data_IF_430399302149
#
_entry.id   IF_430399302149
#
_cell.length_a   1.000
_cell.length_b   1.000
_cell.length_c   1.000
_cell.angle_alpha   90.00
_cell.angle_beta   90.00
_cell.angle_gamma   90.00
#
_symmetry.space_group_name_H-M   'P 1'
#
loop_
_entity.id
_entity.type
_entity.pdbx_description
1 polymer ?
#
# COMPACT_ATOMS: atom_id res chain seq x y z
N UNK A 1 11.84 -24.45 -4.95
CA UNK A 1 11.42 -24.51 -6.05
C UNK A 1 12.68 -25.15 -6.99
N UNK A 2 12.51 -25.89 -7.74
CA UNK A 2 13.47 -26.67 -8.67
C UNK A 2 14.46 -26.00 -9.39
N UNK A 3 15.58 -25.87 -9.24
CA UNK A 3 16.57 -24.74 -10.05
C UNK A 3 16.82 -24.19 -11.45
N UNK A 4 16.12 -25.36 -12.47
CA UNK A 4 15.54 -25.27 -13.47
C UNK A 4 14.21 -24.36 -13.64
N UNK A 5 13.32 -24.28 -12.77
CA UNK A 5 12.40 -23.33 -12.72
C UNK A 5 12.53 -22.58 -12.83
N UNK A 6 13.27 -21.84 -11.94
CA UNK A 6 14.05 -20.89 -11.24
C UNK A 6 14.85 -19.52 -12.32
N UNK A 7 15.55 -20.88 -13.03
CA UNK A 7 15.90 -20.32 -14.69
C UNK A 7 15.40 -19.93 -15.64
N UNK A 8 14.54 -20.16 -15.78
CA UNK A 8 13.37 -21.01 -16.59
C UNK A 8 12.61 -19.34 -16.86
N UNK A 9 12.04 -19.29 -15.28
CA UNK A 9 11.40 -17.31 -15.33
C UNK A 9 12.55 -16.20 -15.52
N UNK A 10 13.74 -16.40 -14.96
CA UNK A 10 15.07 -15.63 -15.49
C UNK A 10 15.05 -15.06 -16.64
N UNK A 11 14.72 -16.06 -17.00
CA UNK A 11 15.29 -16.15 -18.53
C UNK A 11 14.26 -15.63 -19.61
N UNK A 12 12.70 -15.96 -19.10
CA UNK A 12 11.50 -15.18 -19.18
C UNK A 12 11.66 -13.95 -19.38
N UNK A 13 12.00 -13.56 -18.02
CA UNK A 13 12.34 -11.76 -17.47
C UNK A 13 13.12 -11.22 -18.07
N UNK A 14 14.27 -11.48 -18.41
CA UNK A 14 15.53 -11.16 -19.34
C UNK A 14 15.12 -11.13 -21.01
N UNK A 15 14.63 -12.04 -21.34
CA UNK A 15 14.18 -12.06 -22.79
C UNK A 15 13.68 -10.77 -23.62
N UNK A 16 12.67 -10.07 -22.53
CA UNK A 16 11.47 -8.97 -22.77
C UNK A 16 12.40 -7.45 -22.32
N UNK A 17 13.67 -7.84 -21.79
CA UNK A 17 14.58 -6.71 -21.89
C UNK A 17 15.21 -6.20 -23.28
N UNK A 18 15.98 -5.14 -23.47
CA UNK A 18 16.71 -4.03 -24.67
C UNK A 18 18.03 -4.86 -23.70
N UNK A 19 18.47 -4.76 -25.07
CA UNK A 19 20.86 -6.06 -24.64
C UNK A 19 20.87 -4.76 -23.93
N UNK A 20 21.05 -3.66 -24.30
CA UNK A 20 21.83 -2.61 -23.34
C UNK A 20 21.48 -2.86 -21.50
N UNK A 21 20.14 -3.56 -21.76
CA UNK A 21 19.16 -3.54 -20.13
C UNK A 21 20.51 -4.90 -19.44
N UNK A 22 20.68 -5.53 -20.22
CA UNK A 22 21.36 -6.98 -19.41
C UNK A 22 23.12 -6.73 -19.33
N UNK A 23 23.77 -5.67 -20.30
CA UNK A 23 24.90 -5.36 -20.13
C UNK A 23 25.13 -4.42 -18.95
N UNK A 24 23.97 -3.93 -18.50
CA UNK A 24 24.14 -2.54 -17.45
C UNK A 24 24.34 -3.91 -16.20
N UNK A 25 25.51 -3.18 -15.09
CA UNK A 25 26.00 -4.15 -14.02
C UNK A 25 25.13 -3.81 -13.26
N UNK A 26 24.37 -3.10 -12.81
CA UNK A 26 22.95 -2.91 -12.19
C UNK A 26 21.77 -3.64 -11.99
N UNK A 27 21.04 -4.18 -13.47
CA UNK A 27 20.49 -5.32 -13.34
C UNK A 27 20.54 -6.59 -13.00
N UNK A 28 21.56 -7.49 -13.03
CA UNK A 28 22.08 -8.27 -12.39
C UNK A 28 22.18 -7.76 -11.13
N UNK A 29 22.57 -6.84 -10.55
CA UNK A 29 23.13 -6.81 -9.23
C UNK A 29 22.27 -6.60 -8.14
N UNK A 30 21.03 -6.06 -9.44
CA UNK A 30 19.52 -5.55 -8.49
C UNK A 30 18.36 -6.92 -8.69
N UNK A 31 18.49 -7.69 -9.27
CA UNK A 31 18.20 -9.34 -9.27
C UNK A 31 18.84 -9.59 -8.55
N UNK A 32 20.08 -9.95 -7.95
CA UNK A 32 20.87 -10.17 -7.01
C UNK A 32 20.32 -10.62 -5.69
N UNK A 33 20.18 -8.48 -5.84
CA UNK A 33 19.22 -8.24 -4.44
C UNK A 33 17.57 -9.05 -4.33
N UNK A 34 17.32 -9.80 -5.56
CA UNK A 34 16.17 -10.88 -5.24
C UNK A 34 16.52 -12.31 -4.05
N UNK A 35 17.37 -12.06 -3.69
CA UNK A 35 18.19 -13.65 -2.94
C UNK A 35 16.76 -13.71 -1.82
N UNK A 36 16.54 -14.96 -1.93
CA UNK A 36 15.67 -15.86 -0.85
C UNK A 36 14.64 -15.26 -0.48
N UNK A 37 13.85 -14.19 -0.49
CA UNK A 37 13.02 -13.29 -0.11
C UNK A 37 11.36 -13.52 -0.58
N UNK A 38 11.48 -13.76 -2.37
CA UNK A 38 10.24 -14.17 -3.24
C UNK A 38 9.56 -15.34 -3.65
N UNK A 39 8.07 -15.00 -3.25
CA UNK A 39 7.34 -16.07 -3.70
C UNK A 39 8.10 -16.86 -5.32
N UNK A 40 8.04 -18.19 -5.92
CA UNK A 40 7.97 -18.65 -6.98
C UNK A 40 6.93 -18.06 -7.85
N UNK A 41 5.48 -17.78 -6.97
CA UNK A 41 3.96 -17.56 -7.70
C UNK A 41 4.33 -15.74 -8.17
N UNK A 42 4.93 -15.18 -7.63
CA UNK A 42 5.37 -13.52 -7.81
C UNK A 42 6.35 -13.49 -8.91
N UNK A 43 7.18 -14.35 -9.10
CA UNK A 43 8.44 -14.36 -10.09
C UNK A 43 7.23 -14.58 -11.34
N UNK A 44 6.99 -16.11 -11.11
CA UNK A 44 6.61 -16.04 -12.71
C UNK A 44 4.93 -15.33 -13.04
N UNK A 45 4.54 -14.60 -12.11
CA UNK A 45 3.32 -13.21 -12.05
C UNK A 45 4.38 -12.24 -12.91
N UNK A 46 5.72 -12.05 -12.66
CA UNK A 46 6.28 -10.98 -13.12
C UNK A 46 6.74 -11.17 -14.54
N UNK A 47 6.92 -12.62 -14.61
CA UNK A 47 7.80 -12.65 -15.59
C UNK A 47 6.39 -12.92 -17.20
N UNK A 48 5.65 -13.33 -16.62
CA UNK A 48 4.63 -14.09 -17.63
C UNK A 48 4.15 -12.58 -18.63
N UNK A 49 3.97 -13.21 -19.79
CA UNK A 49 3.45 -12.35 -20.79
C UNK A 49 2.28 -11.62 -20.56
N UNK A 50 1.62 -10.24 -20.94
CA UNK A 50 0.07 -9.93 -20.29
C UNK A 50 0.26 -9.76 -21.64
N UNK A 51 0.68 -9.05 -22.94
CA UNK A 51 0.18 -9.16 -24.42
C UNK A 51 0.23 -10.05 -25.36
N UNK A 52 -0.86 -9.99 -26.18
CA UNK A 52 -0.65 -11.21 -27.41
C UNK A 52 0.66 -11.03 -28.53
N UNK A 53 1.30 -9.59 -29.13
CA UNK A 53 2.55 -9.46 -29.38
C UNK A 53 3.88 -10.02 -28.61
N UNK A 54 3.49 -10.40 -27.47
CA UNK A 54 4.98 -10.48 -26.11
C UNK A 54 5.03 -11.63 -26.81
N UNK A 55 4.12 -12.92 -26.70
CA UNK A 55 3.76 -13.96 -26.74
C UNK A 55 4.07 -14.55 -28.24
N UNK A 56 4.09 -13.76 -29.14
CA UNK A 56 4.41 -14.07 -30.77
C UNK A 56 6.26 -13.77 -30.43
N UNK A 57 6.66 -12.29 -30.06
CA UNK A 57 8.23 -12.40 -30.00
C UNK A 57 9.18 -13.51 -28.98
N UNK A 58 8.26 -14.06 -28.35
CA UNK A 58 8.78 -15.18 -27.43
C UNK A 58 9.06 -16.38 -28.40
N UNK A 59 9.04 -16.52 -29.55
CA UNK A 59 9.07 -17.45 -30.28
C UNK A 59 10.76 -17.10 -31.52
N UNK A 60 11.17 -16.24 -31.62
CA UNK A 60 12.22 -15.65 -31.80
C UNK A 60 13.49 -15.81 -30.42
N UNK A 61 13.61 -16.87 -29.79
CA UNK A 61 14.17 -17.02 -28.52
C UNK A 61 15.63 -16.41 -29.12
N UNK A 62 16.08 -15.17 -28.30
CA UNK A 62 17.55 -14.51 -28.84
C UNK A 62 18.61 -15.62 -28.00
N UNK A 63 19.51 -16.27 -28.62
CA UNK A 63 20.65 -17.03 -27.86
C UNK A 63 21.26 -15.88 -27.05
N UNK A 64 21.19 -15.90 -25.85
CA UNK A 64 22.20 -15.30 -24.42
C UNK A 64 23.56 -15.54 -24.96
N UNK A 65 24.12 -14.81 -24.41
CA UNK A 65 25.41 -14.89 -24.14
C UNK A 65 26.04 -15.74 -23.40
N UNK A 66 27.01 -16.74 -23.73
CA UNK A 66 27.41 -17.72 -22.58
C UNK A 66 27.66 -17.08 -20.89
N UNK A 67 28.01 -15.88 -20.98
CA UNK A 67 28.75 -14.79 -19.70
C UNK A 67 27.15 -14.67 -19.15
N UNK A 68 26.06 -14.62 -19.95
CA UNK A 68 24.79 -14.10 -19.34
C UNK A 68 23.86 -15.25 -18.92
N UNK A 69 24.34 -16.60 -19.44
CA UNK A 69 23.85 -17.44 -18.93
C UNK A 69 24.61 -18.01 -17.64
N UNK A 70 26.15 -18.04 -17.83
CA UNK A 70 26.24 -18.46 -16.57
C UNK A 70 26.47 -16.94 -15.36
N UNK A 71 25.86 -15.91 -15.41
CA UNK A 71 24.96 -14.96 -14.60
C UNK A 71 24.02 -15.41 -14.10
N UNK A 72 23.10 -16.02 -15.12
CA UNK A 72 21.67 -16.18 -14.33
C UNK A 72 21.46 -17.60 -13.83
N UNK A 73 22.19 -18.49 -14.30
CA UNK A 73 22.48 -19.88 -13.47
C UNK A 73 23.26 -18.81 -12.14
N UNK A 74 24.45 -18.37 -12.02
CA UNK A 74 24.92 -18.46 -10.22
C UNK A 74 23.62 -17.56 -9.94
N UNK A 75 22.75 -16.26 -10.16
CA UNK A 75 21.47 -15.82 -9.47
C UNK A 75 20.62 -17.02 -9.36
N UNK A 76 20.26 -17.57 -10.25
CA UNK A 76 19.29 -19.01 -9.76
C UNK A 76 20.04 -19.92 -8.75
N UNK A 77 21.15 -20.10 -8.65
CA UNK A 77 21.58 -21.12 -7.30
C UNK A 77 21.66 -19.97 -6.32
N UNK A 78 22.03 -19.08 -5.94
CA UNK A 78 21.55 -18.14 -5.16
C UNK A 78 20.10 -18.29 -4.39
N UNK A 79 18.93 -18.10 -6.02
CA UNK A 79 17.87 -17.88 -5.52
C UNK A 79 16.96 -19.04 -5.01
N UNK A 80 17.26 -19.68 -3.76
CA UNK A 80 16.60 -20.23 -3.34
C UNK A 80 14.92 -20.06 -2.45
N UNK A 81 14.20 -21.09 -2.50
CA UNK A 81 12.78 -20.61 -2.31
C UNK A 81 12.66 -20.72 -1.14
N UNK A 82 12.43 -19.05 -0.94
CA UNK A 82 11.90 -18.90 0.83
C UNK A 82 10.57 -20.03 1.40
N UNK A 83 10.99 -20.44 2.39
CA UNK A 83 9.88 -21.19 3.01
C UNK A 83 9.03 -19.40 3.90
N UNK A 84 9.74 -18.65 3.69
CA UNK A 84 8.48 -17.52 4.12
C UNK A 84 9.24 -16.44 3.58
N UNK A 85 8.71 -16.04 2.68
CA UNK A 85 9.16 -15.01 1.69
C UNK A 85 8.65 -13.69 2.54
N UNK A 86 9.75 -12.84 2.40
CA UNK A 86 9.77 -11.77 2.72
C UNK A 86 9.22 -10.49 1.83
N UNK A 87 9.01 -10.67 0.38
CA UNK A 87 8.52 -9.80 -0.23
C UNK A 87 7.55 -10.13 -1.22
N UNK A 88 6.45 -9.55 -1.76
CA UNK A 88 6.04 -9.73 -3.14
C UNK A 88 6.40 -8.82 -4.10
N UNK A 89 7.04 -9.43 -5.28
CA UNK A 89 6.93 -8.66 -6.52
C UNK A 89 5.80 -7.80 -7.16
N UNK A 90 5.91 -7.12 -8.06
CA UNK A 90 4.49 -6.50 -9.04
C UNK A 90 5.59 -6.22 -10.30
N UNK A 91 5.54 -6.83 -11.43
CA UNK A 91 5.86 -6.31 -12.43
C UNK A 91 4.83 -4.69 -12.91
N UNK A 92 5.23 -3.46 -12.98
CA UNK A 92 4.69 -2.51 -13.00
C UNK A 92 5.13 -1.96 -14.97
N UNK A 93 4.13 -1.66 -15.71
CA UNK A 93 4.32 -1.39 -16.75
C UNK A 93 3.87 0.17 -16.97
N UNK A 94 3.54 1.06 -16.36
CA UNK A 94 3.31 2.53 -15.90
C UNK A 94 4.39 3.47 -15.09
N UNK A 95 4.60 4.69 -15.52
CA UNK A 95 5.72 5.86 -14.75
C UNK A 95 5.00 5.66 -13.68
N UNK A 96 3.67 6.09 -13.02
CA UNK A 96 2.70 5.94 -12.11
C UNK A 96 2.49 5.19 -11.57
N UNK A 97 2.23 5.09 -9.85
CA UNK A 97 1.63 3.76 -8.98
C UNK A 97 0.22 4.63 -9.02
N UNK A 98 -0.71 3.95 -9.28
CA UNK A 98 -2.01 4.64 -8.71
C UNK A 98 -2.90 3.19 -9.30
N UNK A 99 -3.68 2.74 -7.97
CA UNK A 99 -4.59 1.43 -8.17
C UNK A 99 -5.96 1.16 -9.14
N UNK A 100 -5.69 2.80 -9.75
CA UNK A 100 -6.82 2.63 -10.89
C UNK A 100 -6.35 2.56 -12.10
N UNK A 101 -4.98 2.54 -12.60
CA UNK A 101 -4.72 2.26 -13.61
C UNK A 101 -4.03 1.02 -13.82
N UNK A 102 -4.52 0.27 -15.04
CA UNK A 102 -4.21 -0.97 -15.34
C UNK A 102 -2.73 -0.92 -15.71
N UNK A 103 -2.09 -2.00 -14.78
CA UNK A 103 -0.37 -2.23 -15.22
C UNK A 103 0.08 -1.01 -14.00
N UNK A 104 -0.62 -0.68 -13.64
CA UNK A 104 0.16 0.07 -12.33
C UNK A 104 0.47 -0.17 -10.96
N UNK A 105 -0.61 -0.76 -10.50
CA UNK A 105 -0.15 -1.38 -9.12
C UNK A 105 -1.38 -2.69 -8.98
N UNK A 106 -1.04 -3.92 -8.58
CA UNK A 106 -1.75 -5.31 -8.43
C UNK A 106 -2.96 -4.83 -7.40
N UNK A 107 -4.37 -5.53 -7.23
CA UNK A 107 -4.84 -5.43 -6.39
C UNK A 107 -4.85 -5.95 -4.98
N UNK A 108 -3.70 -6.78 -4.20
CA UNK A 108 -3.00 -7.38 -3.71
C UNK A 108 -2.18 -6.06 -2.86
N UNK A 109 -1.67 -4.97 -3.71
CA UNK A 109 -1.06 -4.37 -3.22
C UNK A 109 -1.76 -2.83 -3.06
N UNK A 110 -3.16 -2.45 -3.05
CA UNK A 110 -3.85 -1.12 -2.87
C UNK A 110 -3.57 -0.77 -2.06
N UNK A 111 -3.16 0.46 -1.80
CA UNK A 111 -2.95 1.54 -0.60
C UNK A 111 -1.60 1.17 0.62
N UNK A 112 -0.83 0.30 -0.57
CA UNK A 112 0.87 0.14 -0.01
C UNK A 112 1.61 0.78 -1.02
N UNK A 113 2.74 1.22 -0.41
CA UNK A 113 3.68 1.67 -1.49
C UNK A 113 5.09 0.53 -1.37
N UNK A 114 5.86 0.62 -2.87
CA UNK A 114 6.63 -0.14 -2.88
C UNK A 114 7.88 0.13 -1.63
N UNK A 115 8.52 -0.83 -0.74
CA UNK A 115 9.53 -0.73 -0.25
C UNK A 115 10.83 -0.04 -1.33
N UNK A 116 10.74 -0.52 -2.51
CA UNK A 116 11.80 -0.51 -3.31
C UNK A 116 11.54 -0.79 -4.73
N UNK A 117 12.20 -0.22 -5.85
CA UNK A 117 11.68 -0.26 -7.17
C UNK A 117 12.50 -0.44 -8.10
N UNK A 118 12.60 -1.50 -9.00
CA UNK A 118 14.09 -1.44 -9.54
C UNK A 118 13.67 -0.86 -10.92
N UNK A 119 14.47 -0.10 -12.04
CA UNK A 119 14.01 0.36 -12.87
C UNK A 119 14.08 1.89 -13.16
N UNK A 120 13.63 2.37 -14.24
CA UNK A 120 12.91 1.78 -15.77
C UNK A 120 13.69 1.06 -15.85
N UNK A 121 13.52 -0.32 -16.99
CA UNK A 121 14.45 -0.88 -18.04
C UNK A 121 13.71 -0.69 -18.81
N UNK A 122 14.87 -0.98 -20.17
CA UNK A 122 14.20 -0.70 -20.97
C UNK A 122 13.30 -1.96 -22.17
N UNK A 123 12.00 -2.24 -22.46
CA UNK A 123 11.87 -3.23 -23.29
C UNK A 123 11.81 -3.75 -24.94
N UNK A 124 12.11 -4.30 -25.19
CA UNK A 124 12.52 -4.44 -26.83
C UNK A 124 11.83 -3.35 -27.22
N UNK A 125 10.51 -3.51 -27.01
CA UNK A 125 9.39 -2.81 -27.51
C UNK A 125 9.12 -1.21 -27.37
N UNK A 126 10.47 -0.84 -26.28
CA UNK A 126 10.35 0.57 -25.96
C UNK A 126 9.77 0.64 -24.71
N UNK A 127 8.62 -0.26 -24.31
CA UNK A 127 7.62 -0.02 -22.93
C UNK A 127 9.23 0.48 -21.90
N UNK A 128 9.15 0.50 -20.51
CA UNK A 128 9.56 0.97 -19.65
C UNK A 128 8.80 0.06 -18.21
N UNK A 129 9.90 -1.14 -17.87
CA UNK A 129 9.38 -2.09 -16.68
C UNK A 129 10.02 -1.24 -15.70
N UNK A 130 8.84 -1.65 -14.35
CA UNK A 130 9.43 -1.66 -12.97
C UNK A 130 9.06 -2.89 -12.43
N UNK A 131 10.09 -3.20 -11.24
CA UNK A 131 9.77 -4.08 -10.63
C UNK A 131 9.63 -3.73 -9.00
N UNK A 132 8.53 -3.83 -8.90
CA UNK A 132 8.22 -3.08 -6.68
C UNK A 132 7.88 -4.10 -6.11
N UNK A 133 8.98 -3.30 -4.70
CA UNK A 133 8.73 -4.68 -3.97
C UNK A 133 8.13 -4.51 -2.54
N UNK A 134 6.87 -4.96 -2.21
CA UNK A 134 6.04 -5.21 -1.35
C UNK A 134 6.76 -5.81 -0.12
N UNK A 135 7.02 -5.36 1.22
CA UNK A 135 7.48 -6.15 2.18
C UNK A 135 6.10 -6.80 2.94
N UNK A 136 6.20 -8.32 2.78
CA UNK A 136 4.85 -8.79 3.56
C UNK A 136 5.43 -8.59 4.82
N UNK A 137 4.30 -7.98 5.88
CA UNK A 137 4.00 -7.38 6.74
C UNK A 137 3.35 -8.81 7.69
N UNK A 138 3.34 -9.22 8.52
CA UNK A 138 2.57 -10.11 9.85
C UNK A 138 2.03 -9.36 10.36
N UNK A 139 0.77 -9.12 9.85
CA UNK A 139 -0.33 -8.15 11.16
C UNK A 139 -1.57 -9.07 12.04
N UNK A 140 -1.51 -8.72 12.98
CA UNK A 140 -2.96 -9.43 14.00
C UNK A 140 -4.03 -9.04 13.83
N UNK A 141 -4.80 -9.99 13.86
CA UNK A 141 -6.31 -9.82 13.23
C UNK A 141 -7.33 -9.52 14.91
N UNK A 142 -7.76 -8.92 15.18
CA UNK A 142 -9.19 -8.64 15.92
C UNK A 142 -10.38 -9.12 14.69
N UNK A 143 -10.91 -9.95 15.46
CA UNK A 143 -12.74 -10.10 15.04
C UNK A 143 -13.89 -9.94 15.46
N UNK A 144 -14.53 -9.67 15.17
CA UNK A 144 -16.04 -9.60 15.58
C UNK A 144 -16.50 -11.25 15.81
N UNK A 145 -17.10 -10.84 17.09
CA UNK A 145 -17.74 -12.43 17.28
C UNK A 145 -18.49 -12.97 16.40
N UNK A 146 -18.87 -14.50 15.83
CA UNK A 146 -18.88 -14.68 15.00
C UNK A 146 -18.82 -14.48 13.24
N UNK A 147 -17.81 -13.62 13.52
CA UNK A 147 -17.62 -13.17 11.91
C UNK A 147 -16.33 -14.09 11.57
N UNK A 148 -16.35 -14.34 10.01
CA UNK A 148 -14.89 -14.81 9.67
C UNK A 148 -13.88 -13.95 9.43
N UNK A 149 -14.33 -12.30 8.77
CA UNK A 149 -13.08 -11.33 8.35
C UNK A 149 -12.88 -10.77 9.60
N UNK A 150 -11.97 -10.58 9.53
CA UNK A 150 -11.34 -9.45 10.91
C UNK A 150 -12.14 -8.49 10.62
N UNK A 151 -11.86 -7.42 12.05
CA UNK A 151 -12.48 -6.07 11.60
C UNK A 151 -11.19 -5.32 12.08
N UNK A 152 -9.95 -5.37 12.41
CA UNK A 152 -9.07 -4.70 12.26
C UNK A 152 -7.99 -6.16 11.81
N UNK A 153 -6.68 -5.38 11.33
CA UNK A 153 -5.19 -5.96 11.71
C UNK A 153 -4.42 -5.29 11.90
N UNK A 154 -3.28 -4.99 12.67
CA UNK A 154 -2.31 -4.16 13.05
C UNK A 154 -1.17 -5.01 13.68
N UNK A 155 0.02 -4.01 13.84
CA UNK A 155 1.28 -4.70 14.30
C UNK A 155 1.20 -4.88 16.07
N UNK A 156 2.14 -5.75 16.06
CA UNK A 156 2.36 -6.10 17.27
C UNK A 156 3.97 -6.17 17.84
N UNK A 157 4.36 -4.68 17.85
CA UNK A 157 5.72 -4.79 18.02
C UNK A 157 6.46 -5.67 18.99
N UNK A 158 6.10 -5.54 20.34
CA UNK A 158 6.47 -5.82 21.40
C UNK A 158 6.69 -7.35 21.17
N UNK A 159 5.83 -7.99 20.28
CA UNK A 159 6.30 -9.42 20.48
C UNK A 159 6.95 -9.93 18.94
N UNK A 160 6.98 -9.71 18.46
CA UNK A 160 8.13 -9.88 17.24
C UNK A 160 9.70 -9.52 17.29
N UNK A 161 9.58 -8.96 18.01
CA UNK A 161 11.57 -8.51 18.39
C UNK A 161 11.50 -9.97 19.41
N UNK A 162 10.66 -10.22 19.92
CA UNK A 162 11.12 -11.77 20.66
C UNK A 162 10.75 -13.32 19.58
N UNK A 163 9.88 -13.31 19.15
CA UNK A 163 9.41 -14.52 18.49
C UNK A 163 10.32 -14.49 16.81
N UNK A 164 11.02 -15.09 16.91
CA UNK A 164 12.00 -15.17 15.27
C UNK A 164 11.27 -15.70 14.48
N UNK A 165 9.90 -16.74 15.13
CA UNK A 165 8.96 -17.28 13.87
C UNK A 165 7.42 -17.33 13.98
N UNK A 166 7.23 -16.32 13.16
CA UNK A 166 5.38 -16.23 12.90
C UNK A 166 4.85 -15.27 13.88
N UNK A 167 3.54 -15.22 13.70
CA UNK A 167 2.28 -14.31 14.17
C UNK A 167 2.65 -14.91 15.73
N UNK A 168 2.66 -14.30 16.81
CA UNK A 168 2.48 -14.26 18.20
C UNK A 168 0.66 -14.84 18.00
N UNK A 169 0.12 -16.17 19.11
CA UNK A 169 -0.73 -16.37 19.29
C UNK A 169 -1.42 -15.75 19.74
N UNK A 170 -2.98 -15.91 20.24
CA UNK A 170 -3.93 -14.77 20.02
C UNK A 170 -4.03 -14.31 21.78
N UNK A 171 -3.59 -15.88 22.63
CA UNK A 171 -3.32 -15.43 24.18
C UNK A 171 -2.19 -14.63 24.61
N UNK A 172 -1.30 -14.63 23.35
CA UNK A 172 0.36 -13.60 23.80
C UNK A 172 -0.23 -12.69 23.54
N UNK A 173 -1.29 -12.11 22.60
CA UNK A 173 -1.74 -10.62 22.71
C UNK A 173 -2.90 -10.20 23.15
N UNK A 174 -3.63 -11.27 23.74
CA UNK A 174 -4.61 -11.26 25.28
C UNK A 174 -3.27 -10.43 26.31
N UNK A 175 -2.64 -11.06 26.57
CA UNK A 175 -1.93 -10.64 27.74
C UNK A 175 -1.24 -8.98 27.38
N UNK A 176 -0.86 -8.81 26.01
CA UNK A 176 -0.67 -7.09 25.78
C UNK A 176 -1.59 -6.76 26.15
N UNK A 177 -2.95 -6.26 26.36
CA UNK A 177 -4.23 -5.69 26.92
C UNK A 177 -4.28 -5.56 28.16
N UNK A 178 -3.38 -4.06 28.56
CA UNK A 178 -3.39 -3.58 29.52
C UNK A 178 -4.89 -3.49 30.19
N UNK A 179 -5.44 -4.47 30.75
CA UNK A 179 -7.28 -3.86 31.17
C UNK A 179 -7.97 -3.75 30.00
N UNK A 180 -7.87 -4.42 28.98
CA UNK A 180 -8.62 -4.23 27.76
C UNK A 180 -8.28 -3.17 26.88
N UNK A 181 -7.26 -2.56 26.75
CA UNK A 181 -6.45 -1.39 26.44
C UNK A 181 -4.98 -1.52 25.73
N UNK A 182 -4.95 -1.75 24.91
CA UNK A 182 -3.40 -1.97 23.34
C UNK A 182 -2.76 -0.81 22.84
N UNK A 183 -1.53 -0.34 23.02
CA UNK A 183 -1.12 1.00 22.66
C UNK A 183 -0.29 0.31 21.30
N UNK A 184 -0.83 0.93 20.11
CA UNK A 184 -0.26 0.77 18.47
C UNK A 184 1.12 1.11 18.76
N UNK A 185 2.19 0.60 17.97
CA UNK A 185 3.59 1.22 17.61
C UNK A 185 3.19 2.01 16.18
N UNK A 186 4.24 3.00 15.77
CA UNK A 186 4.43 3.56 14.22
C UNK A 186 4.26 2.07 13.37
N UNK A 187 3.48 2.32 12.35
CA UNK A 187 3.65 1.17 11.21
C UNK A 187 2.20 1.57 10.13
N UNK A 188 1.32 0.82 9.69
CA UNK A 188 -0.01 0.41 9.48
C UNK A 188 -1.08 0.17 10.15
N UNK A 189 -2.43 0.41 10.13
CA UNK A 189 -3.42 -0.09 10.86
C UNK A 189 -4.35 -0.58 9.39
N UNK A 190 -4.72 -1.61 9.15
CA UNK A 190 -6.07 -1.87 8.49
C UNK A 190 -7.17 -1.99 8.81
N UNK A 191 -8.64 -1.66 8.35
CA UNK A 191 -9.79 -1.24 9.56
C UNK A 191 -10.85 -1.79 8.17
N UNK A 192 -11.50 -2.90 8.07
CA UNK A 192 -12.25 -3.27 7.53
C UNK A 192 -13.57 -2.26 7.20
N UNK A 193 -13.52 -1.85 6.11
CA UNK A 193 -14.55 -0.82 5.43
C UNK A 193 -15.86 -0.46 5.57
N UNK A 194 -16.71 -1.47 6.04
CA UNK A 194 -17.84 -1.31 6.19
C UNK A 194 -17.90 -1.47 7.72
N UNK A 195 -17.20 -0.60 8.52
CA UNK A 195 -17.15 -0.52 10.00
C UNK A 195 -16.60 1.40 9.80
N UNK A 196 -16.51 1.78 8.70
CA UNK A 196 -16.12 3.37 8.61
C UNK A 196 -17.01 3.86 7.80
N UNK A 197 -17.65 3.04 6.52
CA UNK A 197 -18.98 3.77 5.66
C UNK A 197 -19.78 2.74 5.52
N UNK A 198 -20.55 3.19 4.65
CA UNK A 198 -22.00 1.85 4.24
C UNK A 198 -21.62 1.49 2.65
N UNK A 199 -22.10 0.09 2.58
CA UNK A 199 -21.66 -0.55 0.77
C UNK A 199 -20.98 -1.22 0.92
N UNK A 200 -19.45 -1.32 1.47
CA UNK A 200 -18.08 -2.09 1.32
C UNK A 200 -18.60 -3.49 2.03
N UNK A 201 -17.90 -4.40 0.96
CA UNK A 201 -18.10 -5.87 1.67
C UNK A 201 -16.98 -6.28 2.91
N UNK A 202 -17.36 -7.40 4.08
CA UNK A 202 -16.16 -7.87 5.00
C UNK A 202 -15.03 -7.98 4.35
N UNK A 203 -14.56 -7.84 3.64
CA UNK A 203 -13.36 -8.74 2.40
C UNK A 203 -12.85 -7.10 2.24
N UNK A 204 -13.42 -5.81 2.74
CA UNK A 204 -12.39 -4.52 2.22
C UNK A 204 -12.25 -4.08 3.21
N UNK A 205 -10.94 -3.67 2.88
CA UNK A 205 -10.18 -2.78 4.06
C UNK A 205 -9.41 -1.53 3.49
N UNK A 206 -9.40 -0.45 4.62
CA UNK A 206 -8.81 0.78 4.19
C UNK A 206 -7.65 0.82 5.39
N UNK A 207 -6.33 1.08 4.48
CA UNK A 207 -5.41 1.15 5.14
C UNK A 207 -4.50 2.49 5.38
N UNK A 208 -4.17 3.09 6.90
CA UNK A 208 -4.28 3.90 7.49
C UNK A 208 -2.19 3.97 7.86
N UNK A 209 -1.22 4.86 7.50
CA UNK A 209 -0.10 5.08 8.57
C UNK A 209 -0.04 5.49 8.99
N UNK A 210 0.00 5.33 10.44
CA UNK A 210 -0.19 5.80 11.54
C UNK A 210 1.44 5.86 12.42
N UNK A 211 1.95 7.10 12.86
CA UNK A 211 2.96 7.32 14.34
C UNK A 211 2.67 6.43 15.42
N UNK A 212 1.21 6.00 15.17
CA UNK A 212 0.94 4.91 16.76
C UNK A 212 -0.62 5.40 16.88
N UNK A 213 -0.64 5.00 18.36
CA UNK A 213 -2.40 4.81 18.53
C UNK A 213 -2.96 3.74 19.82
N UNK A 214 -4.02 3.89 19.60
CA UNK A 214 -4.83 3.02 20.99
C UNK A 214 -6.02 1.97 20.29
N UNK A 215 -5.94 0.90 20.60
CA UNK A 215 -7.08 0.30 20.50
C UNK A 215 -7.70 0.15 21.80
N UNK A 216 -9.15 0.17 22.33
CA UNK A 216 -9.45 0.01 23.68
C UNK A 216 -10.82 -1.03 23.22
N UNK A 217 -10.82 -1.98 24.57
CA UNK A 217 -12.56 -2.58 24.59
C UNK A 217 -12.88 -2.20 25.38
N UNK A 218 -14.50 -2.34 25.57
CA UNK A 218 -14.75 -1.93 26.71
C UNK A 218 -15.04 -3.79 27.71
N UNK A 219 -14.57 -4.38 27.09
CA UNK A 219 -13.92 -6.11 28.11
C UNK A 219 -12.97 -6.60 26.92
N UNK A 220 -12.75 -7.47 28.27
CA UNK A 220 -11.15 -8.04 27.65
C UNK A 220 -11.13 -8.38 26.80
N UNK A 221 -10.23 -9.10 25.15
CA UNK A 221 -10.40 -9.75 24.39
C UNK A 221 -10.09 -11.22 24.65
N UNK A 222 -11.20 -12.00 24.08
CA UNK A 222 -10.94 -13.35 24.45
C UNK A 222 -10.36 -14.11 23.33
N UNK A 223 -9.66 -15.22 23.48
CA UNK A 223 -9.48 -16.40 22.22
C UNK A 223 -10.49 -16.91 21.81
N UNK A 224 -11.03 -17.37 20.71
CA UNK A 224 -12.30 -18.35 20.03
C UNK A 224 -11.43 -18.87 19.16
N UNK A 225 -11.36 -19.83 19.13
CA UNK A 225 -10.64 -20.96 18.16
C UNK A 225 -9.27 -20.47 17.74
N UNK A 226 -8.73 -19.88 18.17
CA UNK A 226 -7.40 -19.79 17.88
C UNK A 226 -7.32 -18.28 17.17
N UNK A 227 -8.54 -17.20 17.56
CA UNK A 227 -8.82 -15.69 17.23
C UNK A 227 -8.99 -14.90 18.25
N UNK A 228 -8.05 -14.13 18.15
CA UNK A 228 -8.55 -13.09 18.89
C UNK A 228 -9.31 -12.09 18.76
N UNK A 229 -10.74 -12.01 19.32
CA UNK A 229 -12.21 -11.64 19.77
C UNK A 229 -12.24 -10.51 20.18
N UNK A 230 -13.57 -9.87 19.95
CA UNK A 230 -13.80 -9.02 20.68
C UNK A 230 -15.08 -9.89 21.88
N UNK A 231 -15.52 -9.17 22.64
CA UNK A 231 -16.84 -9.87 23.25
C UNK A 231 -17.93 -9.76 22.78
N UNK A 232 -18.72 -10.50 23.52
CA UNK A 232 -20.48 -10.02 22.40
C UNK A 232 -20.53 -8.86 23.56
N UNK A 233 -21.28 -7.86 22.60
CA UNK A 233 -21.71 -6.40 22.83
C UNK A 233 -20.76 -5.55 23.69
N UNK A 234 -19.80 -6.07 23.56
CA UNK A 234 -18.41 -5.07 23.99
C UNK A 234 -18.43 -4.13 22.56
N UNK A 235 -17.73 -2.96 22.74
CA UNK A 235 -17.34 -1.98 22.09
C UNK A 235 -15.78 -1.95 21.93
N UNK A 236 -15.48 -1.56 20.78
CA UNK A 236 -13.76 -1.29 20.00
C UNK A 236 -13.72 0.36 20.45
N UNK A 237 -13.03 1.21 20.57
CA UNK A 237 -12.15 2.47 20.64
C UNK A 237 -11.56 2.32 19.91
N UNK A 238 -10.77 3.28 18.95
CA UNK A 238 -9.75 2.95 18.18
C UNK A 238 -9.62 4.53 18.40
N UNK A 239 -7.99 4.93 18.42
CA UNK A 239 -7.67 6.58 18.48
C UNK A 239 -6.48 6.32 17.91
N UNK A 240 -5.97 7.56 16.78
CA UNK A 240 -4.98 7.19 15.95
C UNK A 240 -4.11 8.32 15.65
N UNK A 241 -3.13 8.26 15.39
CA UNK A 241 -2.07 9.49 15.38
C UNK A 241 -1.49 9.03 14.04
N UNK A 242 -2.13 10.05 13.20
CA UNK A 242 -1.83 9.35 11.48
C UNK A 242 -0.25 9.76 11.60
N UNK A 243 0.31 9.48 10.52
CA UNK A 243 1.75 9.60 10.24
C UNK A 243 1.73 10.13 8.72
N UNK A 244 1.78 11.18 7.95
CA UNK A 244 1.86 11.70 6.77
C UNK A 244 3.09 11.22 6.33
N UNK A 245 3.40 11.55 4.69
CA UNK A 245 4.78 11.17 4.23
C UNK A 245 5.08 13.02 3.91
N UNK A 246 6.67 13.05 3.51
CA UNK A 246 6.97 14.09 3.32
C UNK A 246 6.83 14.51 2.15
N UNK A 247 6.35 16.09 1.81
CA UNK A 247 6.00 15.94 -0.01
C UNK A 247 7.31 15.95 -0.66
N UNK A 248 7.48 15.56 -1.48
CA UNK A 248 8.43 14.95 -2.53
C UNK A 248 9.04 15.61 -2.82
N UNK A 249 10.14 15.99 -2.84
CA UNK A 249 11.08 17.38 -3.52
C UNK A 249 11.12 17.59 -4.86
N UNK A 250 10.92 19.22 -4.88
CA UNK A 250 10.74 19.71 -6.24
C UNK A 250 11.50 19.56 -6.69
N UNK A 251 11.55 18.96 -8.51
CA UNK A 251 12.85 19.25 -9.29
C UNK A 251 13.58 20.27 -9.45
N UNK A 252 14.77 20.58 -9.77
CA UNK A 252 15.29 22.14 -9.73
C UNK A 252 15.20 22.79 -10.54
N UNK A 253 13.97 22.68 -11.99
CA UNK A 253 13.60 23.07 -13.22
C UNK A 253 12.38 24.37 -12.87
N UNK A 254 12.27 25.04 -14.13
CA UNK A 254 11.51 25.92 -13.97
C UNK A 254 9.96 25.59 -13.73
N UNK A 255 9.76 24.41 -14.58
CA UNK A 255 8.65 23.95 -14.23
C UNK A 255 7.70 23.22 -13.27
N UNK A 256 6.51 23.41 -13.32
CA UNK A 256 5.31 22.82 -12.14
C UNK A 256 5.73 23.49 -10.36
N UNK A 257 5.60 24.81 -11.41
CA UNK A 257 5.53 25.88 -10.10
C UNK A 257 4.74 26.00 -9.04
N UNK A 258 3.39 26.06 -9.59
CA UNK A 258 2.27 25.98 -8.72
C UNK A 258 1.83 24.61 -8.00
N UNK A 259 2.51 23.09 -8.53
CA UNK A 259 2.66 22.43 -7.60
C UNK A 259 3.72 22.45 -6.32
N UNK A 260 4.48 23.40 -6.82
CA UNK A 260 5.69 23.54 -5.79
C UNK A 260 5.25 24.50 -4.62
N UNK A 261 4.69 25.40 -4.88
CA UNK A 261 3.89 26.87 -3.94
C UNK A 261 2.59 25.60 -3.18
N UNK A 262 2.20 24.55 -3.61
CA UNK A 262 1.27 23.85 -3.14
C UNK A 262 1.54 23.60 -1.42
N UNK A 263 0.61 23.79 -0.85
CA UNK A 263 0.43 22.92 0.65
C UNK A 263 -0.34 22.10 0.94
N UNK A 264 -0.65 20.66 1.37
CA UNK A 264 -1.24 20.16 1.38
C UNK A 264 -0.98 19.46 3.32
N UNK A 265 -1.60 19.60 4.27
CA UNK A 265 -1.98 19.18 5.70
C UNK A 265 -3.31 18.22 5.67
N UNK A 266 -3.03 16.74 5.71
CA UNK A 266 -3.58 16.11 6.17
C UNK A 266 -3.87 15.83 7.39
N UNK A 267 -5.39 15.51 7.74
CA UNK A 267 -5.94 14.74 9.27
C UNK A 267 -4.52 14.23 10.01
N UNK A 268 -4.15 14.92 11.36
CA UNK A 268 -2.99 14.32 11.50
C UNK A 268 -3.43 13.28 12.82
N UNK A 269 -5.01 13.67 13.20
CA UNK A 269 -5.86 12.06 13.96
C UNK A 269 -7.25 11.77 13.67
N UNK A 270 -6.83 10.91 13.93
CA UNK A 270 -8.35 9.87 13.41
C UNK A 270 -8.89 8.69 14.57
N UNK A 271 -10.11 8.97 15.02
CA UNK A 271 -10.81 8.24 15.78
C UNK A 271 -12.05 7.64 15.86
N UNK A 272 -12.43 6.77 15.88
CA UNK A 272 -13.72 5.96 16.17
C UNK A 272 -14.01 4.47 16.36
N UNK A 273 -15.41 4.48 16.58
CA UNK A 273 -15.71 3.27 17.57
C UNK A 273 -16.68 2.37 16.50
N UNK A 274 -16.49 0.62 17.39
CA UNK A 274 -17.29 -0.08 16.80
C UNK A 274 -17.99 -0.60 17.82
N UNK A 275 -19.20 -1.52 17.59
CA UNK A 275 -19.44 -2.73 17.76
C UNK A 275 -19.86 -3.98 16.61
N UNK A 276 -20.61 -4.99 17.16
CA UNK A 276 -21.25 -5.52 16.38
C UNK A 276 -22.38 -5.26 15.20
N UNK A 277 -23.07 -4.39 15.97
CA UNK A 277 -24.54 -3.80 15.41
C UNK A 277 -24.08 -1.88 15.26
N UNK A 278 -23.39 -1.35 15.45
CA UNK A 278 -23.15 0.07 15.65
C UNK A 278 -21.80 0.08 14.99
N UNK A 279 -21.95 1.77 14.67
CA UNK A 279 -20.38 1.94 14.29
C UNK A 279 -20.41 3.41 14.27
N UNK A 280 -19.04 4.45 14.20
CA UNK A 280 -19.60 5.97 14.33
C UNK A 280 -18.16 6.66 13.81
N UNK A 281 -17.73 7.69 13.07
CA UNK A 281 -16.51 8.09 13.15
C UNK A 281 -16.65 9.75 14.15
N UNK A 282 -15.89 8.84 15.76
CA UNK A 282 -15.66 10.02 16.14
C UNK A 282 -14.86 11.54 16.41
N UNK A 283 -14.12 11.57 15.38
CA UNK A 283 -13.30 12.81 15.49
C UNK A 283 -12.21 12.71 13.95
N UNK A 284 -11.96 13.55 13.50
CA UNK A 284 -10.66 13.64 12.39
C UNK A 284 -10.55 14.84 12.65
N UNK A 285 -8.89 14.79 12.75
CA UNK A 285 -8.28 15.87 12.71
C UNK A 285 -8.29 16.99 12.05
N UNK A 286 -8.12 18.44 12.00
CA UNK A 286 -8.10 19.41 11.20
C UNK A 286 -7.34 19.16 9.45
N UNK A 287 -7.26 19.36 8.39
CA UNK A 287 -6.82 19.45 7.32
C UNK A 287 -6.18 20.75 6.61
N UNK A 288 -5.74 21.05 5.60
CA UNK A 288 -5.45 22.26 5.41
C UNK A 288 -5.15 22.37 4.01
N UNK A 289 -5.33 23.02 3.09
CA UNK A 289 -4.71 23.42 1.74
C UNK A 289 -3.90 24.74 1.57
N UNK A 290 -3.20 24.77 0.84
CA UNK A 290 -2.99 26.59 -0.08
C UNK A 290 -2.77 26.12 -1.63
N UNK A 291 -3.55 25.97 -2.34
CA UNK A 291 -3.45 25.81 -4.17
C UNK A 291 -3.83 26.90 -4.77
N UNK A 292 -3.12 27.33 -5.59
CA UNK A 292 -3.32 28.49 -6.48
C UNK A 292 -3.27 29.78 -5.89
N UNK A 293 -2.88 29.81 -4.88
CA UNK A 293 -2.95 31.25 -3.46
C UNK A 293 -4.18 31.18 -2.73
N UNK A 294 -4.87 30.05 -3.28
CA UNK A 294 -5.99 30.01 -2.01
C UNK A 294 -5.84 29.49 -1.02
N UNK A 295 -5.71 29.73 0.29
CA UNK A 295 -5.75 28.79 1.57
C UNK A 295 -7.41 28.49 2.13
N UNK A 296 -7.36 27.84 2.15
CA UNK A 296 -8.92 26.56 2.88
C UNK A 296 -8.06 25.67 4.10
N UNK A 297 -9.26 26.07 5.38
CA UNK A 297 -9.03 24.95 5.93
C UNK A 297 -10.58 23.89 6.21
N UNK A 298 -10.37 22.66 6.54
CA UNK A 298 -11.25 21.95 7.00
C UNK A 298 -11.47 21.26 8.06
N UNK A 299 -12.67 21.26 8.29
CA UNK A 299 -13.00 20.72 10.06
C UNK A 299 -14.02 19.61 9.88
N UNK A 300 -13.90 18.72 10.93
CA UNK A 300 -14.68 17.72 10.69
C UNK A 300 -15.88 18.19 11.44
N UNK A 301 -17.24 17.77 11.37
CA UNK A 301 -18.32 18.34 12.20
C UNK A 301 -19.12 17.41 13.00
N UNK A 302 -18.96 15.97 12.83
CA UNK A 302 -19.05 14.85 13.37
C UNK A 302 -20.40 14.35 12.68
N UNK A 303 -20.61 12.97 13.37
CA UNK A 303 -21.76 12.09 12.93
C UNK A 303 -21.79 11.80 11.67
N UNK A 304 -21.31 11.94 10.93
CA UNK A 304 -21.42 11.66 9.37
C UNK A 304 -20.53 10.46 8.83
N UNK A 305 -21.22 9.35 8.65
CA UNK A 305 -20.61 7.86 8.07
C UNK A 305 -19.56 8.50 6.88
N UNK A 306 -18.74 7.65 6.87
CA UNK A 306 -17.80 7.41 5.51
C UNK A 306 -18.84 7.39 4.32
N UNK A 307 -18.21 7.38 2.93
CA UNK A 307 -18.49 7.17 1.72
C UNK A 307 -17.83 6.11 1.07
N UNK A 308 -18.33 5.88 0.86
CA UNK A 308 -17.80 4.14 0.00
C UNK A 308 -17.97 4.62 -2.15
N UNK A 309 -16.59 5.21 -2.02
CA UNK A 309 -16.92 4.96 -3.43
C UNK A 309 -16.36 3.72 -4.42
N UNK A 310 -17.34 3.22 -5.16
CA UNK A 310 -16.17 1.74 -5.51
C UNK A 310 -15.83 2.02 -6.58
N UNK A 311 -16.16 2.95 -7.36
CA UNK A 311 -15.22 2.90 -8.87
C UNK A 311 -13.74 3.64 -8.52
N UNK A 312 -13.33 4.01 -7.11
CA UNK A 312 -12.30 4.86 -6.50
C UNK A 312 -11.83 3.90 -5.77
N UNK A 313 -12.27 3.05 -5.38
CA UNK A 313 -11.77 1.88 -4.27
C UNK A 313 -11.51 2.48 -3.23
N UNK A 314 -12.47 3.58 -2.51
CA UNK A 314 -11.95 4.72 -1.59
C UNK A 314 -12.88 5.30 -0.44
N UNK A 315 -12.85 5.25 0.61
CA UNK A 315 -13.71 5.71 1.46
C UNK A 315 -13.55 7.00 1.75
N UNK A 316 -14.32 8.02 1.35
CA UNK A 316 -14.47 9.67 1.88
C UNK A 316 -15.15 9.61 3.39
N UNK A 317 -14.15 10.47 4.20
CA UNK A 317 -14.83 11.00 5.23
C UNK A 317 -14.85 12.35 4.80
N UNK A 318 -16.39 13.28 4.69
CA UNK A 318 -16.42 14.39 4.73
C UNK A 318 -15.81 15.58 6.00
N UNK A 319 -15.26 16.20 5.10
CA UNK A 319 -15.17 17.32 6.18
C UNK A 319 -15.75 19.14 5.52
N UNK A 320 -15.66 19.53 6.12
CA UNK A 320 -16.36 20.96 6.31
C UNK A 320 -15.10 22.21 5.52
N UNK A 321 -15.19 22.36 4.58
CA UNK A 321 -14.04 23.78 4.07
C UNK A 321 -14.82 25.00 4.57
N UNK A 322 -14.04 25.92 5.06
CA UNK A 322 -14.13 27.35 5.79
C UNK A 322 -14.27 28.06 4.27
N UNK A 323 -14.48 27.60 3.09
CA UNK A 323 -14.60 28.47 2.26
C UNK A 323 -15.54 27.46 1.06
N UNK A 324 -16.58 28.16 0.73
CA UNK A 324 -17.47 26.89 -0.02
C UNK A 324 -17.05 27.01 -1.30
N UNK A 325 -16.68 27.91 -2.48
CA UNK A 325 -15.97 28.05 -3.44
C UNK A 325 -14.25 27.85 -3.49
N UNK A 326 -13.78 27.01 -4.51
CA UNK A 326 -12.47 27.01 -4.91
C UNK A 326 -12.41 28.35 -5.80
N UNK A 327 -11.22 29.32 -5.80
CA UNK A 327 -10.59 30.24 -6.43
C UNK A 327 -9.92 30.15 -7.17
N UNK A 328 -8.56 30.07 -8.21
CA UNK A 328 -7.38 30.30 -8.88
C UNK A 328 -7.31 31.79 -8.65
N UNK A 329 -6.24 32.43 -7.90
CA UNK A 329 -5.90 33.39 -7.43
C UNK A 329 -4.57 34.07 -7.96
N UNK A 330 -3.57 32.74 -8.49
CA UNK A 330 -2.59 32.74 -8.66
C UNK A 330 -2.18 31.58 -9.52
N UNK A 331 -1.26 31.47 -10.67
CA UNK A 331 -1.43 30.36 -11.86
C UNK A 331 0.48 30.85 -11.94
N UNK A 332 1.06 30.22 -11.98
CA UNK A 332 2.43 30.11 -12.60
C UNK A 332 3.43 29.55 -13.75
N UNK A 333 2.39 28.84 -13.89
CA UNK A 333 2.60 27.24 -15.19
C UNK A 333 2.89 28.79 -16.27
N UNK A 334 3.91 27.87 -16.84
CA UNK A 334 4.61 28.93 -18.53
C UNK A 334 3.69 28.25 -19.57
N UNK A 335 3.16 26.25 -19.35
CA UNK A 335 2.62 25.82 -20.10
C UNK A 335 0.48 26.38 -20.35
N UNK A 336 0.60 26.37 -19.08
CA UNK A 336 -1.13 26.39 -19.02
C UNK A 336 -1.54 27.14 -18.13
N UNK A 337 -2.18 28.32 -17.97
CA UNK A 337 -2.84 29.36 -17.20
C UNK A 337 -4.10 28.41 -16.43
N UNK A 338 -4.55 28.33 -15.39
CA UNK A 338 -5.10 27.89 -14.66
C UNK A 338 -6.17 28.98 -14.34
N UNK A 339 -7.35 29.31 -14.51
CA UNK A 339 -8.57 30.77 -13.79
C UNK A 339 -9.83 30.26 -13.67
N UNK A 340 -10.22 30.67 -12.88
CA UNK A 340 -11.94 30.95 -12.62
C UNK A 340 -12.43 30.67 -11.27
N UNK A 341 -13.36 30.45 -11.01
CA UNK A 341 -13.89 29.94 -9.74
C UNK A 341 -15.48 29.03 -9.90
N UNK A 342 -15.18 27.46 -8.90
CA UNK A 342 -16.08 27.32 -8.87
C UNK A 342 -16.26 26.02 -7.62
N UNK A 343 -17.48 25.95 -7.21
CA UNK A 343 -18.57 25.86 -5.81
C UNK A 343 -17.55 24.41 -5.25
N UNK A 344 -17.34 23.91 -4.11
CA UNK A 344 -16.99 22.97 -3.60
C UNK A 344 -18.11 22.03 -2.97
N UNK A 345 -18.70 20.72 -3.76
CA UNK A 345 -19.65 20.06 -3.70
C UNK A 345 -19.23 19.13 -2.75
N UNK A 346 -18.38 18.58 -2.78
CA UNK A 346 -17.62 17.78 -1.28
C UNK A 346 -16.50 17.89 -1.10
N UNK A 347 -16.49 17.61 0.00
CA UNK A 347 -14.98 17.68 0.61
C UNK A 347 -14.43 16.61 2.07
#
# INVERSE_FOLDING_TARGET
MPLKETLEQLLLLTDQLAPQELERSSFFADFQKLNASVSSADLQAASTPRFSFEKTEFRTRRTLSEKDLKRLGRVAEKMQEAERPAYRIFRREVPLAQSLAPGSQPDWAVGLAPERSFGPFTGRDGRKFWYDFFPIIQLMPLYLPGQSDPALLFYVSSLQRKISVGLPSANQVIQLFQGAKYNLAGSSIWIRADLLANGPSTKDYVGLKIGGGTITLSKKPQNIAGKLTIPAGATCTVDLKLKQDAPPTPSAGNYARDVKDATLELPKTFAFHFTAAAKQIDAVGDANWNLYGQKTDFTYQGASPGIHISQLKTVFIPLQATKPAFQVKKSKSYFAQAAGKTQIQQS
#
